data_IF_895019150857
#
_entry.id   IF_895019150857
#
_cell.length_a   1.000
_cell.length_b   1.000
_cell.length_c   1.000
_cell.angle_alpha   90.00
_cell.angle_beta   90.00
_cell.angle_gamma   90.00
#
_symmetry.space_group_name_H-M   'P 1'
#
loop_
_entity.id
_entity.type
_entity.pdbx_description
1 polymer ?
#
# COMPACT_ATOMS: atom_id res chain seq x y z
N UNK A 1 0.54 -1.98 20.20
CA UNK A 1 0.21 -0.72 18.69
C UNK A 1 -1.06 -1.26 18.14
N UNK A 2 -1.92 -0.93 18.20
CA UNK A 2 -3.26 -0.98 17.51
C UNK A 2 -3.01 -1.79 15.96
N UNK A 3 -3.91 -2.67 16.14
CA UNK A 3 -3.30 -3.87 14.76
C UNK A 3 -3.73 -2.67 14.10
N UNK A 4 -3.26 -2.21 13.20
CA UNK A 4 -3.42 -1.68 11.88
C UNK A 4 -4.49 -2.03 11.22
N UNK A 5 -5.63 -1.93 11.03
CA UNK A 5 -6.95 -2.89 10.47
C UNK A 5 -6.83 -2.37 9.13
N UNK A 6 -6.17 -1.13 8.08
CA UNK A 6 -6.01 -1.26 7.21
C UNK A 6 -4.92 -2.27 6.23
N UNK A 7 -3.49 -2.35 7.31
CA UNK A 7 -2.17 -2.91 6.88
C UNK A 7 -2.94 -4.87 6.93
N UNK A 8 -3.64 -5.24 8.24
CA UNK A 8 -4.48 -6.38 7.89
C UNK A 8 -5.06 -6.75 7.01
N UNK A 9 -5.92 -5.87 6.20
CA UNK A 9 -6.76 -6.18 5.18
C UNK A 9 -5.96 -6.02 4.02
N UNK A 10 -4.87 -5.49 3.84
CA UNK A 10 -3.86 -5.73 2.62
C UNK A 10 -3.22 -6.87 2.55
N UNK A 11 -3.22 -7.77 3.84
CA UNK A 11 -1.90 -9.07 3.56
C UNK A 11 -3.18 -9.75 2.76
N UNK A 12 -3.99 -10.15 2.90
CA UNK A 12 -4.79 -10.81 2.07
C UNK A 12 -4.72 -10.66 0.58
N UNK A 13 -4.47 -9.04 -0.07
CA UNK A 13 -3.87 -8.71 -1.41
C UNK A 13 -2.82 -8.71 -1.17
N UNK A 14 -1.72 -9.04 -0.59
CA UNK A 14 -0.61 -9.16 -1.06
C UNK A 14 -0.26 -10.53 -1.43
N UNK A 15 -1.03 -11.55 -0.59
CA UNK A 15 -0.91 -12.92 -1.29
C UNK A 15 -1.12 -13.10 -2.53
N UNK A 16 -2.78 -12.28 -2.71
CA UNK A 16 -3.51 -12.76 -4.87
C UNK A 16 -2.16 -11.48 -5.36
N UNK A 17 -1.56 -10.57 -4.60
CA UNK A 17 -0.49 -9.85 -5.92
C UNK A 17 0.68 -10.82 -6.04
N UNK A 18 1.54 -11.53 -5.17
CA UNK A 18 2.44 -12.52 -5.56
C UNK A 18 2.15 -13.31 -6.35
N UNK A 19 0.44 -14.44 -6.41
CA UNK A 19 -0.14 -15.00 -7.55
C UNK A 19 0.05 -14.46 -8.76
N UNK A 20 -0.48 -13.44 -9.07
CA UNK A 20 -0.71 -12.84 -10.01
C UNK A 20 0.36 -12.62 -10.72
N UNK A 21 1.67 -11.73 -10.27
CA UNK A 21 3.00 -11.55 -10.22
C UNK A 21 3.67 -12.46 -10.74
N UNK A 22 3.41 -13.85 -10.38
CA UNK A 22 3.73 -14.77 -10.71
C UNK A 22 3.19 -15.33 -12.77
N UNK A 23 1.70 -15.28 -12.31
CA UNK A 23 0.98 -16.10 -13.16
C UNK A 23 1.14 -15.14 -14.68
N UNK A 24 0.72 -13.62 -14.37
CA UNK A 24 1.47 -12.61 -16.00
C UNK A 24 2.73 -12.85 -16.06
N UNK A 25 3.71 -13.59 -15.73
CA UNK A 25 5.09 -14.40 -16.21
C UNK A 25 4.92 -15.57 -16.68
N UNK A 26 3.76 -16.40 -16.62
CA UNK A 26 3.54 -17.81 -16.78
C UNK A 26 3.53 -17.90 -18.92
N UNK A 27 4.36 -18.23 -19.47
CA UNK A 27 3.86 -18.39 -20.96
C UNK A 27 3.16 -19.06 -21.25
N UNK A 28 2.31 -20.04 -20.68
CA UNK A 28 1.05 -20.28 -21.01
C UNK A 28 -0.48 -19.62 -20.65
N UNK A 29 -0.03 -18.28 -19.95
CA UNK A 29 -1.19 -17.06 -19.67
C UNK A 29 -0.56 -16.39 -20.76
N UNK A 30 0.99 -16.30 -21.46
CA UNK A 30 0.76 -15.13 -22.02
C UNK A 30 0.29 -15.29 -23.65
N UNK A 31 0.52 -16.52 -24.06
CA UNK A 31 -0.13 -17.45 -25.13
C UNK A 31 -1.51 -17.09 -25.66
N UNK A 32 -2.20 -16.61 -24.32
CA UNK A 32 -3.70 -16.49 -24.00
C UNK A 32 -4.03 -15.21 -23.70
N UNK A 33 -4.11 -14.41 -25.14
CA UNK A 33 -4.40 -13.10 -24.71
C UNK A 33 -5.40 -12.28 -24.09
N UNK A 34 -6.45 -13.30 -24.26
CA UNK A 34 -8.09 -13.23 -23.36
C UNK A 34 -7.23 -12.93 -21.85
N UNK A 35 -6.91 -14.36 -20.97
CA UNK A 35 -6.69 -14.29 -20.25
C UNK A 35 -5.28 -13.45 -19.24
N UNK A 36 -4.26 -12.99 -20.23
CA UNK A 36 -3.15 -12.41 -19.98
C UNK A 36 -3.66 -10.88 -20.06
N UNK A 37 -4.72 -10.23 -20.56
CA UNK A 37 -5.57 -8.72 -20.59
C UNK A 37 -5.99 -9.05 -19.26
N UNK A 38 -6.94 -9.81 -18.89
CA UNK A 38 -7.48 -9.78 -17.37
C UNK A 38 -6.17 -9.74 -16.37
N UNK A 39 -5.31 -10.67 -16.37
CA UNK A 39 -4.36 -11.15 -15.61
C UNK A 39 -3.64 -9.83 -15.48
N UNK A 40 -3.53 -8.66 -16.66
CA UNK A 40 -1.93 -7.83 -16.54
C UNK A 40 -2.96 -6.50 -15.52
N UNK A 41 -4.22 -6.86 -16.15
CA UNK A 41 -5.28 -5.65 -15.76
C UNK A 41 -5.58 -5.36 -13.94
N UNK A 42 -5.93 -6.87 -13.55
CA UNK A 42 -5.57 -7.10 -11.86
C UNK A 42 -4.24 -6.97 -11.66
N UNK A 43 -3.07 -7.23 -12.08
CA UNK A 43 -1.89 -6.80 -11.67
C UNK A 43 -1.55 -5.33 -11.07
N UNK A 44 -1.98 -4.69 -12.09
CA UNK A 44 -2.05 -3.24 -12.32
C UNK A 44 -2.35 -2.72 -11.26
N UNK A 45 -3.95 -3.06 -10.85
CA UNK A 45 -4.56 -2.62 -9.69
C UNK A 45 -4.23 -3.02 -8.62
N UNK A 46 -3.43 -3.77 -8.32
CA UNK A 46 -2.70 -4.71 -7.33
C UNK A 46 -1.47 -4.01 -6.78
N UNK A 47 -0.61 -3.59 -8.18
CA UNK A 47 0.28 -3.05 -7.60
C UNK A 47 0.39 -1.64 -7.26
N UNK A 48 -0.84 -1.23 -7.94
CA UNK A 48 -0.73 0.27 -7.57
C UNK A 48 -1.51 0.26 -5.73
N UNK A 49 -2.19 -0.42 -5.02
CA UNK A 49 -2.53 -0.83 -4.00
C UNK A 49 -0.84 -1.16 -3.07
N UNK A 50 -0.64 -1.99 -3.71
CA UNK A 50 1.22 -2.28 -3.04
C UNK A 50 2.14 -1.40 -3.33
N UNK A 51 2.34 -0.31 -3.85
CA UNK A 51 2.90 0.81 -3.73
C UNK A 51 1.97 1.55 -2.68
N UNK A 52 1.00 1.91 -2.70
CA UNK A 52 0.66 2.82 -1.45
C UNK A 52 1.10 2.01 -0.13
N UNK A 53 0.38 1.00 0.05
CA UNK A 53 0.87 -0.06 0.96
C UNK A 53 2.13 0.37 1.52
N UNK A 54 2.94 -0.21 0.83
CA UNK A 54 4.59 0.12 0.55
C UNK A 54 5.06 1.76 1.61
N UNK A 55 4.15 2.60 1.05
CA UNK A 55 4.63 4.10 1.38
C UNK A 55 3.94 4.18 2.70
N UNK A 56 2.68 3.44 2.72
CA UNK A 56 2.27 4.00 4.35
C UNK A 56 2.88 3.46 5.38
N UNK A 57 3.56 2.11 5.38
CA UNK A 57 5.01 1.47 6.05
C UNK A 57 5.85 2.00 6.27
N UNK A 58 6.71 2.78 5.65
CA UNK A 58 7.66 3.64 5.45
C UNK A 58 7.32 4.84 6.25
N UNK A 59 6.33 5.20 5.79
CA UNK A 59 5.86 6.60 6.65
C UNK A 59 5.77 6.04 8.46
N UNK A 60 5.25 5.26 8.65
CA UNK A 60 5.47 4.68 10.09
C UNK A 60 6.63 4.30 10.52
N UNK A 61 7.56 3.54 9.89
CA UNK A 61 8.75 3.51 9.90
C UNK A 61 9.84 5.33 10.10
N UNK A 62 9.51 6.05 9.21
CA UNK A 62 10.09 7.09 9.98
C UNK A 62 9.71 7.70 10.91
N UNK A 63 8.09 7.94 11.16
CA UNK A 63 7.79 8.65 12.24
C UNK A 63 8.18 7.96 13.66
N UNK A 64 8.41 6.36 13.68
CA UNK A 64 9.45 5.40 14.88
C UNK A 64 10.61 6.02 15.28
N UNK A 65 11.33 6.28 13.63
CA UNK A 65 12.40 6.57 14.29
C UNK A 65 12.70 8.47 14.49
N UNK A 66 11.70 9.69 14.52
CA UNK A 66 11.72 10.47 15.10
C UNK A 66 10.90 10.52 15.98
N UNK A 67 10.10 9.55 17.00
CA UNK A 67 9.61 9.47 17.74
C UNK A 67 11.14 9.09 19.04
N UNK A 68 12.01 8.21 18.58
CA UNK A 68 13.11 7.79 18.99
C UNK A 68 14.30 9.06 19.52
N UNK A 69 14.34 9.96 18.26
CA UNK A 69 14.89 10.91 18.43
C UNK A 69 13.98 11.88 19.35
N UNK A 70 13.36 12.21 19.59
CA UNK A 70 12.47 12.88 20.86
C UNK A 70 12.63 12.35 21.76
N UNK A 71 12.72 11.46 22.28
CA UNK A 71 13.16 10.26 23.46
C UNK A 71 14.06 10.11 23.55
N UNK A 72 15.52 10.44 22.99
CA UNK A 72 16.91 10.61 22.91
C UNK A 72 18.20 12.05 23.12
N UNK A 73 16.91 12.58 22.19
CA UNK A 73 17.90 13.82 22.05
C UNK A 73 16.99 14.85 23.17
N UNK A 74 17.99 15.97 23.44
CA UNK A 74 17.88 17.29 24.06
C UNK A 74 17.60 18.64 23.69
N UNK A 75 18.43 18.20 22.82
CA UNK A 75 18.61 19.74 21.50
C UNK A 75 16.68 20.30 21.09
N UNK A 76 16.49 21.37 21.49
CA UNK A 76 15.09 21.95 21.29
C UNK A 76 14.72 22.07 19.85
N UNK A 77 15.94 22.48 18.87
CA UNK A 77 15.31 22.83 17.55
C UNK A 77 15.85 21.21 17.10
N UNK A 78 16.23 20.42 17.12
CA UNK A 78 16.00 18.16 16.86
C UNK A 78 14.63 18.53 17.14
N UNK A 79 14.51 18.69 18.17
CA UNK A 79 13.26 18.14 18.65
C UNK A 79 12.26 18.65 18.29
N UNK A 80 11.93 19.84 18.13
CA UNK A 80 10.90 21.09 16.73
C UNK A 80 11.14 19.84 15.81
N UNK A 81 12.12 19.97 15.25
CA UNK A 81 11.77 19.46 13.83
C UNK A 81 11.50 17.69 13.81
N UNK A 82 11.83 17.17 14.26
CA UNK A 82 11.17 15.44 14.36
C UNK A 82 9.82 15.72 14.94
N UNK A 83 9.27 16.66 15.96
CA UNK A 83 7.48 16.90 16.30
C UNK A 83 7.16 17.26 14.55
N UNK A 84 7.70 18.07 13.74
CA UNK A 84 7.20 18.67 12.58
C UNK A 84 6.98 17.40 11.48
N UNK A 85 8.52 16.51 11.56
CA UNK A 85 8.01 15.13 10.73
C UNK A 85 6.97 14.32 11.19
N UNK A 86 6.87 14.05 12.54
CA UNK A 86 5.95 13.21 12.83
C UNK A 86 4.45 13.87 12.55
N UNK A 87 3.82 14.98 12.79
CA UNK A 87 2.76 15.69 12.19
C UNK A 87 2.55 15.86 10.71
N UNK A 88 3.73 15.65 10.13
CA UNK A 88 3.55 15.33 8.64
C UNK A 88 3.25 13.90 8.17
N UNK A 89 3.69 12.97 8.68
CA UNK A 89 3.58 11.76 8.65
C UNK A 89 2.38 11.09 8.93
N UNK A 90 1.71 11.89 10.10
CA UNK A 90 0.66 11.75 10.20
C UNK A 90 -0.55 12.00 8.93
N UNK A 91 -0.35 13.37 9.11
CA UNK A 91 -1.06 13.72 7.79
C UNK A 91 -1.01 13.12 6.34
N UNK A 92 -0.26 12.57 5.78
CA UNK A 92 0.15 11.55 5.19
C UNK A 92 -0.78 9.99 5.23
N UNK A 93 -0.47 9.13 6.60
CA UNK A 93 -0.89 8.67 6.61
C UNK A 93 -2.52 8.60 6.30
N UNK A 94 -2.97 9.84 6.60
CA UNK A 94 -4.41 9.93 6.44
C UNK A 94 -4.86 9.73 5.07
N UNK A 95 -4.01 10.57 4.29
CA UNK A 95 -4.51 10.56 2.99
C UNK A 95 -4.46 9.45 2.31
N UNK A 96 -3.08 8.49 2.13
CA UNK A 96 -3.26 7.26 2.05
C UNK A 96 -3.72 6.21 2.65
N UNK A 97 -4.72 6.62 3.53
CA UNK A 97 -5.71 5.58 4.11
C UNK A 97 -7.29 6.14 3.24
N UNK A 98 -7.38 7.43 2.66
CA UNK A 98 -8.33 7.29 1.71
C UNK A 98 -7.69 6.83 0.50
N UNK A 99 -6.90 6.70 -0.47
CA UNK A 99 -6.27 6.15 -1.64
C UNK A 99 -6.25 5.03 -1.01
N UNK A 100 -6.09 4.31 -0.53
CA UNK A 100 -6.02 2.61 -0.19
C UNK A 100 -7.71 2.63 -0.13
N UNK A 101 -8.06 2.85 0.52
CA UNK A 101 -9.54 2.67 0.53
C UNK A 101 -10.63 2.72 -1.09
N UNK A 102 -10.00 3.88 -1.85
CA UNK A 102 -10.66 3.88 -3.21
C UNK A 102 -10.12 2.88 -3.77
N UNK A 103 -9.27 2.74 -4.04
CA UNK A 103 -8.36 1.66 -4.75
C UNK A 103 -8.75 0.18 -4.69
N UNK A 104 -9.13 -0.06 -3.24
CA UNK A 104 -10.10 -1.35 -2.83
C UNK A 104 -11.42 -1.32 -3.48
N UNK A 105 -12.16 -0.25 -3.18
CA UNK A 105 -13.37 -0.13 -4.38
C UNK A 105 -13.51 -0.59 -5.64
N UNK A 106 -12.10 0.01 -6.29
CA UNK A 106 -11.54 0.01 -7.72
C UNK A 106 -11.74 -1.33 -8.09
N UNK A 107 -11.09 -2.40 -7.40
CA UNK A 107 -11.03 -3.80 -7.42
C UNK A 107 -11.79 -4.28 -7.03
N UNK A 108 -12.44 -3.99 -6.23
CA UNK A 108 -13.65 -5.17 -5.68
C UNK A 108 -15.51 -4.41 -6.66
N UNK A 109 -15.20 -3.10 -7.48
CA UNK A 109 -15.91 -3.00 -8.37
C UNK A 109 -16.74 -3.97 -9.51
N UNK A 110 -18.17 -4.43 -9.70
CA UNK A 110 -18.70 -5.25 -10.67
C UNK A 110 -18.11 -4.92 -12.31
N UNK A 111 -17.36 -3.80 -12.17
CA UNK A 111 -16.68 -3.53 -13.47
C UNK A 111 -15.83 -4.29 -13.84
N UNK A 112 -15.11 -5.11 -13.17
CA UNK A 112 -13.98 -6.06 -13.23
C UNK A 112 -14.51 -7.01 -13.41
N UNK A 113 -16.09 -7.08 -13.42
CA UNK A 113 -16.44 -8.79 -13.77
C UNK A 113 -17.38 -8.60 -15.53
N UNK A 114 -16.15 -8.39 -16.33
CA UNK A 114 -16.45 -8.29 -17.94
C UNK A 114 -16.81 -9.89 -17.91
N UNK A 115 -18.36 -10.45 -17.16
CA UNK A 115 -18.86 -10.91 -18.03
C UNK A 115 -19.76 -10.54 -18.93
N UNK A 116 -19.64 -10.08 -20.08
CA UNK A 116 -20.86 -10.27 -21.28
C UNK A 116 -19.58 -10.66 -22.44
#
# INVERSE_FOLDING_TARGET
MPENTILRKLDDLVARFEEISFLVTDPAVIVDQKRFVKLAKEYKDLDDIMKARKEYLQVLTNMEEEKEILSNEQDPEMRAMAREEIDSGQKRLLVLDEEIKLLEISITSPAYSSER
#
